data_IF_919201225213
#
_entry.id   IF_919201225213
#
_cell.length_a   1.000
_cell.length_b   1.000
_cell.length_c   1.000
_cell.angle_alpha   90.00
_cell.angle_beta   90.00
_cell.angle_gamma   90.00
#
_symmetry.space_group_name_H-M   'P 1'
#
loop_
_entity.id
_entity.type
_entity.pdbx_description
1 polymer ?
#
# COMPACT_ATOMS: atom_id res chain seq x y z
N UNK A 1 2.45 -74.64 -38.05
CA UNK A 1 2.36 -72.95 -38.22
C UNK A 1 1.86 -72.13 -37.18
N UNK A 2 2.75 -72.07 -36.20
CA UNK A 2 2.55 -71.26 -34.83
C UNK A 2 2.28 -69.37 -34.77
N UNK A 3 1.18 -69.19 -34.74
CA UNK A 3 0.39 -67.79 -34.64
C UNK A 3 1.31 -67.35 -33.63
N UNK A 4 2.52 -66.13 -32.99
CA UNK A 4 2.55 -65.48 -31.97
C UNK A 4 1.63 -64.31 -32.09
N UNK A 5 0.81 -64.27 -30.78
CA UNK A 5 -0.23 -63.34 -30.54
C UNK A 5 0.73 -62.10 -29.80
N UNK A 6 1.39 -60.72 -30.31
CA UNK A 6 1.50 -59.87 -29.64
C UNK A 6 0.76 -59.06 -28.79
N UNK A 7 0.86 -59.02 -27.70
CA UNK A 7 0.00 -58.31 -27.04
C UNK A 7 0.77 -56.76 -26.63
N UNK A 8 -0.05 -55.50 -27.10
CA UNK A 8 0.43 -54.40 -26.88
C UNK A 8 -0.46 -53.67 -25.47
N UNK A 9 0.48 -53.65 -24.67
CA UNK A 9 0.27 -52.88 -23.55
C UNK A 9 0.50 -51.61 -24.03
N UNK A 10 -0.29 -50.74 -24.08
CA UNK A 10 -0.76 -49.45 -24.23
C UNK A 10 -0.76 -48.83 -22.71
N UNK A 11 0.88 -47.87 -21.77
CA UNK A 11 1.07 -47.48 -21.08
C UNK A 11 0.22 -46.19 -21.09
N UNK A 12 -1.15 -45.94 -20.66
CA UNK A 12 -1.51 -44.28 -20.44
C UNK A 12 -0.54 -43.83 -18.96
N UNK A 13 -0.33 -42.85 -19.51
CA UNK A 13 0.58 -42.09 -17.84
C UNK A 13 0.00 -40.92 -17.87
N UNK A 14 -1.16 -41.40 -16.80
CA UNK A 14 -1.82 -39.96 -16.26
C UNK A 14 -0.61 -38.67 -15.85
N UNK A 15 -0.72 -37.71 -16.77
CA UNK A 15 0.06 -36.62 -16.30
C UNK A 15 -0.54 -36.12 -15.20
N UNK A 16 -0.55 -36.01 -13.44
CA UNK A 16 -1.01 -35.27 -13.11
C UNK A 16 0.01 -34.29 -12.89
N UNK A 17 -0.11 -33.12 -13.69
CA UNK A 17 -0.17 -31.71 -13.02
C UNK A 17 -0.47 -31.23 -11.55
N UNK A 18 1.05 -30.55 -10.79
CA UNK A 18 0.11 -30.19 -9.78
C UNK A 18 -0.26 -29.09 -9.75
N UNK A 19 -2.18 -28.62 -9.34
CA UNK A 19 -2.38 -27.41 -9.70
C UNK A 19 -1.83 -26.53 -8.70
N UNK A 20 -0.32 -26.22 -8.96
CA UNK A 20 0.72 -24.52 -8.04
C UNK A 20 -0.90 -23.37 -8.12
N UNK A 21 -1.56 -23.61 -6.67
CA UNK A 21 -2.50 -22.61 -5.76
C UNK A 21 -1.28 -21.99 -5.91
N UNK A 22 -0.88 -21.04 -6.62
CA UNK A 22 0.03 -19.51 -5.96
C UNK A 22 -1.25 -18.61 -5.23
N UNK A 23 -1.16 -18.89 -3.84
CA UNK A 23 -1.79 -18.02 -2.93
C UNK A 23 -0.53 -16.91 -3.55
N UNK A 24 -1.97 -15.94 -3.33
CA UNK A 24 -1.34 -14.32 -3.43
C UNK A 24 -0.95 -14.17 -1.91
N UNK A 25 0.45 -14.07 -2.06
CA UNK A 25 1.09 -13.67 -0.30
C UNK A 25 0.86 -12.38 0.46
N UNK A 26 -0.43 -11.87 -0.44
CA UNK A 26 -0.67 -10.77 0.28
C UNK A 26 -1.38 -10.20 1.50
N UNK A 27 -2.53 -11.05 1.39
CA UNK A 27 -3.79 -11.36 2.20
C UNK A 27 -3.31 -11.81 4.10
N UNK A 28 -2.27 -12.44 3.82
CA UNK A 28 -2.05 -12.73 5.36
C UNK A 28 -1.23 -11.39 6.42
N UNK A 29 -0.83 -10.49 5.35
CA UNK A 29 -0.19 -9.13 6.32
C UNK A 29 -1.05 -7.51 5.85
N UNK A 30 -1.86 -7.85 5.32
CA UNK A 30 -2.67 -6.62 5.58
C UNK A 30 -3.16 -5.69 3.98
N UNK A 31 -3.80 -4.66 3.96
CA UNK A 31 -3.40 -3.81 3.16
C UNK A 31 -2.75 -3.05 2.64
N UNK A 32 -2.12 -3.41 2.14
CA UNK A 32 -0.45 -2.64 2.07
C UNK A 32 -0.09 -1.70 1.00
N UNK A 33 -1.16 -1.31 -0.08
CA UNK A 33 -0.82 -0.49 -1.11
C UNK A 33 -2.23 0.20 -1.36
N UNK A 34 -1.80 1.24 -2.17
CA UNK A 34 -3.43 1.42 -3.31
C UNK A 34 -3.93 0.52 -3.92
N UNK A 35 -5.12 -0.21 -3.36
CA UNK A 35 -6.12 -0.62 -3.95
C UNK A 35 -5.72 -2.11 -3.34
N UNK A 36 -5.19 -2.54 -2.20
CA UNK A 36 -4.86 -3.64 -2.05
C UNK A 36 -3.54 -4.70 -2.63
N UNK A 37 -3.57 -5.30 -1.68
CA UNK A 37 -2.24 -6.14 -1.88
C UNK A 37 -1.99 -6.76 -3.32
N UNK A 38 -2.81 -6.81 -4.27
CA UNK A 38 -2.95 -7.53 -5.42
C UNK A 38 -3.71 -6.11 -6.85
N UNK A 39 -3.77 -4.93 -6.20
CA UNK A 39 -4.29 -3.83 -6.84
C UNK A 39 -5.66 -3.84 -7.12
N UNK A 40 -6.36 -4.61 -6.91
CA UNK A 40 -7.47 -5.22 -7.52
C UNK A 40 -8.57 -3.91 -7.10
N UNK A 41 -8.20 -3.96 -5.64
CA UNK A 41 -9.44 -3.04 -4.52
C UNK A 41 -10.32 -4.05 -4.12
N UNK A 42 -9.79 -4.88 -4.03
CA UNK A 42 -11.11 -6.17 -3.56
C UNK A 42 -10.88 -6.89 -2.63
N UNK A 43 -11.27 -7.36 -1.30
CA UNK A 43 -10.69 -7.55 -0.28
C UNK A 43 -11.49 -9.11 -0.46
N UNK A 44 -10.65 -10.34 0.26
CA UNK A 44 -11.28 -11.72 0.48
C UNK A 44 -11.76 -11.20 1.88
N UNK A 45 -11.89 -10.42 3.07
CA UNK A 45 -12.62 -10.45 3.96
C UNK A 45 -14.17 -10.89 3.89
N UNK A 46 -14.81 -11.44 4.67
CA UNK A 46 -16.05 -11.57 4.55
C UNK A 46 -16.92 -11.08 5.96
N UNK A 47 -16.63 -10.02 6.56
CA UNK A 47 -17.12 -9.33 8.11
C UNK A 47 -17.16 -7.93 7.82
N UNK A 48 -16.89 -8.00 6.41
CA UNK A 48 -17.24 -6.45 6.29
C UNK A 48 -18.74 -6.23 6.11
N UNK A 49 -18.94 -5.05 7.10
CA UNK A 49 -20.26 -4.18 7.27
C UNK A 49 -21.05 -3.64 5.79
N UNK A 50 -21.98 -3.87 5.57
CA UNK A 50 -22.47 -3.33 4.39
C UNK A 50 -23.45 -1.94 4.62
N UNK A 51 -23.75 -2.14 6.04
CA UNK A 51 -24.54 -0.94 7.17
C UNK A 51 -23.69 -0.88 8.26
N UNK A 52 -23.87 0.47 8.53
CA UNK A 52 -23.11 0.82 10.32
C UNK A 52 -23.10 2.40 10.19
N UNK A 53 -23.41 2.43 11.83
CA UNK A 53 -23.36 3.54 12.56
C UNK A 53 -22.54 3.77 13.25
N UNK A 54 -22.14 5.40 13.53
CA UNK A 54 -21.24 5.69 14.48
C UNK A 54 -20.71 5.25 15.62
N UNK A 55 -22.27 4.54 15.90
CA UNK A 55 -22.39 3.36 17.49
C UNK A 55 -21.43 2.00 17.04
N UNK A 56 -20.75 1.74 15.99
CA UNK A 56 -20.27 0.61 15.44
C UNK A 56 -18.93 1.09 15.14
N UNK A 57 -18.61 1.65 15.43
CA UNK A 57 -16.89 2.62 15.30
C UNK A 57 -16.12 1.55 16.27
N UNK A 58 -15.15 0.72 16.10
CA UNK A 58 -14.38 0.79 16.71
C UNK A 58 -13.66 1.57 17.69
N UNK A 59 -13.14 2.42 16.83
CA UNK A 59 -12.29 3.40 17.32
C UNK A 59 -12.86 4.34 15.92
N UNK A 60 -12.01 5.55 16.52
CA UNK A 60 -11.74 6.57 15.80
C UNK A 60 -10.55 7.74 15.88
N UNK A 61 -10.05 8.06 15.05
CA UNK A 61 -8.64 9.36 15.06
C UNK A 61 -8.70 10.40 14.75
N UNK A 62 -8.42 11.58 15.28
CA UNK A 62 -8.59 12.66 14.45
C UNK A 62 -6.40 12.96 13.97
N UNK A 63 -7.07 12.71 12.60
CA UNK A 63 -5.43 13.08 11.51
C UNK A 63 -5.07 14.58 12.23
N UNK A 64 -3.94 14.82 12.10
CA UNK A 64 -2.89 16.32 12.32
C UNK A 64 -3.44 17.28 11.05
N UNK A 65 -4.09 16.83 9.89
CA UNK A 65 -4.19 17.62 8.64
C UNK A 65 -5.20 17.17 8.01
N UNK A 66 -5.80 17.65 6.29
CA UNK A 66 -6.33 16.47 5.85
C UNK A 66 -5.50 16.17 4.77
N UNK A 67 -6.15 14.54 3.54
CA UNK A 67 -5.31 14.40 2.86
C UNK A 67 -6.52 13.22 2.19
N UNK A 68 -6.03 12.89 0.83
CA UNK A 68 -6.88 12.09 -0.15
C UNK A 68 -6.15 10.85 -0.27
N UNK A 69 -5.19 10.03 0.35
CA UNK A 69 -4.60 9.21 0.58
C UNK A 69 -5.60 7.87 1.10
N UNK A 70 -4.94 6.74 0.57
CA UNK A 70 -5.88 5.57 0.89
C UNK A 70 -4.84 5.31 2.35
N UNK A 71 -5.45 5.11 3.87
CA UNK A 71 -4.92 4.21 4.20
C UNK A 71 -4.09 2.88 3.80
N UNK A 72 -2.79 2.42 4.52
CA UNK A 72 -2.41 1.02 4.22
C UNK A 72 -2.48 0.34 5.34
N UNK A 73 -2.36 -1.08 5.26
CA UNK A 73 -2.40 -1.92 7.20
C UNK A 73 -1.02 -2.90 6.72
N UNK A 74 -0.41 -2.99 7.88
CA UNK A 74 0.63 -3.84 8.21
C UNK A 74 0.67 -4.52 9.33
N UNK A 75 -0.04 -5.43 9.80
CA UNK A 75 -0.16 -6.30 10.86
C UNK A 75 -1.18 -5.42 12.22
N UNK A 76 -0.74 -4.86 13.04
CA UNK A 76 -1.13 -3.64 13.70
C UNK A 76 -1.09 -2.67 13.33
N UNK A 77 -0.63 -2.59 12.27
CA UNK A 77 -0.21 -0.76 12.05
C UNK A 77 -1.03 -0.23 10.98
N UNK A 78 -1.41 0.61 10.80
CA UNK A 78 -2.30 1.42 10.15
C UNK A 78 -1.95 2.87 9.72
N UNK A 79 -0.99 2.73 8.49
CA UNK A 79 -0.32 4.11 7.85
C UNK A 79 -1.11 5.05 6.70
N UNK A 80 -1.32 6.68 7.07
CA UNK A 80 -1.27 7.24 6.49
C UNK A 80 -0.92 8.52 6.26
N UNK A 81 -1.10 8.79 5.06
CA UNK A 81 -0.76 10.45 4.62
C UNK A 81 -1.74 11.59 5.22
N UNK A 82 -1.08 12.85 5.44
CA UNK A 82 -2.34 13.83 5.83
C UNK A 82 -0.79 15.19 5.43
N UNK A 83 -1.71 16.36 5.52
CA UNK A 83 -0.81 17.39 5.52
C UNK A 83 -1.75 18.59 6.12
N UNK A 84 -1.06 19.56 6.85
CA UNK A 84 -1.66 20.81 7.23
C UNK A 84 -1.38 21.64 6.14
N UNK A 85 -2.32 22.56 5.54
CA UNK A 85 -1.72 23.58 4.88
C UNK A 85 -1.52 24.42 4.96
N UNK A 86 -1.78 24.85 6.54
CA UNK A 86 -2.01 26.52 7.00
C UNK A 86 -0.28 26.53 7.80
N UNK A 87 0.42 25.12 7.84
CA UNK A 87 1.81 25.56 8.59
C UNK A 87 2.65 24.84 7.25
N UNK A 88 1.86 24.30 6.03
CA UNK A 88 2.78 23.32 5.22
C UNK A 88 3.76 22.22 5.05
N UNK A 89 2.70 21.61 6.11
CA UNK A 89 3.62 20.28 6.96
C UNK A 89 2.78 19.10 6.53
N UNK A 90 3.73 17.62 5.70
CA UNK A 90 3.08 16.85 5.12
C UNK A 90 3.17 15.37 6.28
N UNK A 91 2.74 14.54 7.11
CA UNK A 91 2.91 13.84 8.11
C UNK A 91 2.88 12.66 7.68
N UNK A 92 3.20 11.79 8.06
CA UNK A 92 3.21 10.43 8.21
C UNK A 92 2.51 10.22 9.33
N UNK A 93 1.46 9.18 9.28
CA UNK A 93 0.66 9.01 10.91
C UNK A 93 0.54 7.33 10.82
N UNK A 94 1.32 6.62 12.04
CA UNK A 94 1.13 5.15 12.15
C UNK A 94 0.28 4.88 13.35
N UNK A 95 -0.93 4.25 13.08
CA UNK A 95 -2.37 4.24 13.95
C UNK A 95 -2.42 2.82 14.63
N UNK A 96 -2.33 2.38 15.81
CA UNK A 96 -2.62 1.33 16.04
C UNK A 96 -4.61 0.87 15.41
N UNK A 97 -3.93 -0.26 14.46
CA UNK A 97 -5.20 -0.94 14.21
C UNK A 97 -6.38 -1.10 15.11
N UNK A 98 -6.23 -1.76 16.16
CA UNK A 98 -7.03 -2.48 17.43
C UNK A 98 -7.48 -1.22 17.83
N UNK A 99 -7.06 -0.21 18.46
CA UNK A 99 -7.28 0.80 19.54
C UNK A 99 -7.40 1.85 18.65
N UNK A 100 -6.99 2.70 17.59
CA UNK A 100 -7.00 3.61 17.32
C UNK A 100 -5.87 4.80 17.29
N UNK A 101 -4.86 4.67 18.42
CA UNK A 101 -3.69 5.47 18.95
C UNK A 101 -2.86 5.60 18.29
N UNK A 102 -2.27 7.27 18.05
CA UNK A 102 -1.61 6.85 16.95
C UNK A 102 0.37 6.76 18.05
N UNK A 103 0.77 5.68 17.06
CA UNK A 103 2.11 5.08 17.70
C UNK A 103 3.21 6.21 17.24
N UNK A 104 3.20 6.77 16.36
CA UNK A 104 4.03 8.05 15.57
C UNK A 104 3.41 8.41 14.78
N UNK A 105 4.04 9.81 15.04
CA UNK A 105 3.94 10.53 13.71
C UNK A 105 5.39 11.27 13.46
N UNK A 106 5.57 11.38 12.11
CA UNK A 106 6.72 11.78 11.51
C UNK A 106 5.78 13.19 10.60
N UNK A 107 6.95 14.43 10.89
CA UNK A 107 6.20 15.64 10.12
C UNK A 107 7.50 15.98 9.21
N UNK A 108 7.08 16.49 7.99
CA UNK A 108 7.76 17.01 6.65
C UNK A 108 7.21 18.09 6.50
N UNK A 109 8.11 19.84 6.59
CA UNK A 109 8.18 20.48 5.99
C UNK A 109 8.16 20.64 4.33
N UNK A 110 7.02 21.37 3.65
CA UNK A 110 7.38 21.21 1.95
C UNK A 110 6.86 23.05 1.97
N UNK A 111 7.52 23.14 0.67
CA UNK A 111 7.19 24.25 -0.17
C UNK A 111 5.96 24.09 -0.75
N UNK A 112 4.62 25.16 -0.15
CA UNK A 112 4.24 25.69 -1.13
C UNK A 112 3.88 25.69 -2.56
N UNK A 113 3.11 25.00 -3.47
CA UNK A 113 3.32 25.49 -5.07
C UNK A 113 1.78 25.35 -5.54
N UNK A 114 1.44 26.31 -6.49
CA UNK A 114 0.08 26.24 -7.31
C UNK A 114 -0.70 24.37 -7.64
N UNK A 115 -1.51 24.25 -6.83
CA UNK A 115 -1.96 23.01 -7.44
C UNK A 115 -3.22 22.93 -7.81
N UNK A 116 -4.17 21.75 -8.42
CA UNK A 116 -5.50 21.84 -8.96
C UNK A 116 -6.14 21.64 -7.73
N UNK A 117 -7.20 22.74 -7.41
CA UNK A 117 -7.71 22.74 -6.58
C UNK A 117 -8.37 21.42 -5.71
N UNK A 118 -8.74 20.47 -6.41
CA UNK A 118 -9.49 19.17 -6.39
C UNK A 118 -7.82 18.18 -6.13
N UNK A 119 -6.99 18.46 -5.53
CA UNK A 119 -5.60 17.91 -5.54
C UNK A 119 -5.38 18.13 -4.01
N UNK A 120 -4.25 17.36 -3.40
CA UNK A 120 -3.96 17.86 -2.26
C UNK A 120 -2.35 17.41 -1.59
N UNK A 121 -1.74 17.99 -1.14
CA UNK A 121 -0.38 17.27 -0.91
C UNK A 121 0.12 15.96 -0.18
N UNK A 122 -1.30 15.24 0.17
CA UNK A 122 -1.67 14.04 0.44
C UNK A 122 -2.11 13.29 -0.16
N UNK A 123 -2.10 13.48 -1.71
CA UNK A 123 -2.63 12.42 -2.55
C UNK A 123 -2.23 11.20 -2.54
N UNK A 124 -1.08 10.75 -2.82
CA UNK A 124 -0.36 9.39 -2.94
C UNK A 124 -0.42 8.78 -1.79
N UNK A 125 -1.31 7.36 -2.46
CA UNK A 125 -1.21 6.62 -0.94
C UNK A 125 0.34 5.53 -0.66
N UNK A 126 1.09 5.82 0.58
CA UNK A 126 1.78 5.06 0.91
C UNK A 126 1.76 3.69 0.58
N UNK A 127 2.73 2.37 0.47
CA UNK A 127 2.84 1.65 0.46
C UNK A 127 3.98 0.88 1.71
N UNK A 128 3.43 -0.22 2.30
CA UNK A 128 4.16 -1.10 3.15
C UNK A 128 4.29 -2.29 2.93
N UNK A 129 5.41 -2.52 4.11
CA UNK A 129 5.72 -4.51 3.84
C UNK A 129 6.83 -4.67 5.08
N UNK A 130 7.75 -5.33 5.59
CA UNK A 130 7.70 -6.00 6.56
C UNK A 130 9.25 -5.08 6.92
N UNK A 131 9.76 -4.72 5.67
CA UNK A 131 11.18 -3.55 6.53
C UNK A 131 10.46 -1.87 6.68
N UNK A 132 9.17 -1.79 5.99
CA UNK A 132 9.02 -0.27 6.63
C UNK A 132 7.94 0.14 5.89
N UNK A 133 7.50 1.74 5.49
CA UNK A 133 6.51 2.14 4.57
C UNK A 133 7.46 3.24 3.77
N UNK A 134 6.84 3.09 2.79
CA UNK A 134 7.56 3.92 1.65
C UNK A 134 6.43 5.06 1.03
N UNK A 135 7.08 6.44 0.93
CA UNK A 135 5.88 7.67 0.22
C UNK A 135 6.36 8.02 -0.64
N UNK A 136 6.20 8.78 -1.92
CA UNK A 136 6.21 9.04 -3.05
C UNK A 136 5.63 10.82 -2.95
N UNK A 137 6.31 11.89 -3.38
CA UNK A 137 5.98 13.20 -2.92
C UNK A 137 6.36 14.21 -3.88
N UNK A 138 5.74 15.19 -4.31
CA UNK A 138 6.33 16.19 -5.04
C UNK A 138 6.49 17.21 -4.54
N UNK A 139 7.49 18.55 -4.71
CA UNK A 139 7.46 19.75 -4.13
C UNK A 139 7.81 20.47 -5.58
N UNK A 140 7.89 21.72 -5.83
CA UNK A 140 8.38 22.38 -6.92
C UNK A 140 9.40 22.33 -7.67
N UNK A 141 9.51 21.21 -8.47
CA UNK A 141 10.32 21.26 -9.30
C UNK A 141 10.76 19.98 -8.74
N UNK A 142 10.68 19.02 -7.92
CA UNK A 142 11.22 18.00 -7.28
C UNK A 142 9.98 17.37 -7.24
N UNK A 143 10.13 15.35 -7.39
CA UNK A 143 9.88 14.24 -6.92
C UNK A 143 11.21 13.30 -6.37
N UNK A 144 10.50 13.18 -5.04
CA UNK A 144 11.29 12.16 -3.95
C UNK A 144 10.49 11.06 -3.74
N UNK A 145 10.94 10.33 -3.28
CA UNK A 145 10.55 8.99 -2.84
C UNK A 145 11.47 9.29 -1.14
N UNK A 146 11.05 8.25 -0.17
CA UNK A 146 10.89 8.87 1.31
C UNK A 146 10.45 6.79 1.95
N UNK A 147 11.71 6.75 2.17
CA UNK A 147 10.94 5.46 3.01
C UNK A 147 11.38 5.88 4.86
N UNK A 148 10.59 5.09 5.72
CA UNK A 148 10.69 5.01 7.24
C UNK A 148 10.21 3.55 7.18
N UNK A 149 11.65 2.96 8.52
CA UNK A 149 10.84 1.86 9.13
C UNK A 149 9.79 1.72 9.95
N UNK A 150 9.25 0.85 10.43
CA UNK A 150 7.86 0.50 10.98
C UNK A 150 7.50 1.45 12.45
N UNK A 151 8.79 1.75 12.80
CA UNK A 151 9.00 2.66 14.18
C UNK A 151 8.53 4.21 14.06
N UNK A 152 8.89 4.53 12.17
CA UNK A 152 9.10 5.65 11.72
C UNK A 152 10.36 6.38 11.43
N UNK A 153 11.25 6.04 11.58
CA UNK A 153 12.51 6.31 11.47
C UNK A 153 12.92 6.26 9.98
N UNK A 154 13.81 7.26 9.42
CA UNK A 154 13.87 7.83 8.35
C UNK A 154 14.88 6.76 7.86
N UNK A 155 14.88 5.70 6.82
CA UNK A 155 15.79 4.63 6.30
C UNK A 155 16.91 5.00 5.01
N UNK A 156 15.68 6.05 4.18
CA UNK A 156 16.46 6.70 3.19
C UNK A 156 15.50 7.27 2.38
N UNK A 157 15.91 8.21 1.40
CA UNK A 157 15.76 9.06 1.03
C UNK A 157 16.44 9.02 -1.14
N UNK A 158 15.03 9.26 -1.77
CA UNK A 158 15.52 9.47 -2.93
C UNK A 158 15.12 10.40 -4.18
N UNK A 159 15.63 11.02 -4.80
CA UNK A 159 15.34 12.35 -5.63
C UNK A 159 15.24 11.53 -6.92
N UNK A 160 14.10 11.64 -7.38
CA UNK A 160 13.80 11.05 -8.15
C UNK A 160 13.80 12.13 -9.79
N UNK A 161 13.84 13.34 -9.56
CA UNK A 161 14.43 14.48 -10.57
C UNK A 161 13.58 15.66 -10.46
N UNK A 162 12.99 16.09 -11.66
CA UNK A 162 12.72 17.44 -11.54
C UNK A 162 11.05 16.87 -11.81
N UNK A 163 10.09 17.18 -10.98
CA UNK A 163 8.60 16.93 -11.28
C UNK A 163 8.06 18.24 -12.14
N UNK A 164 7.15 18.65 -12.93
CA UNK A 164 6.55 19.51 -13.52
C UNK A 164 5.21 19.04 -13.96
N UNK A 165 4.18 19.51 -12.94
CA UNK A 165 2.98 19.06 -13.15
C UNK A 165 1.93 20.44 -12.21
N UNK A 166 0.81 20.36 -12.41
CA UNK A 166 -0.44 21.52 -12.09
C UNK A 166 -1.02 20.50 -10.85
N UNK A 167 -1.34 19.44 -11.06
CA UNK A 167 -1.96 18.29 -10.32
C UNK A 167 -1.28 18.16 -9.18
N UNK A 168 0.01 18.33 -8.89
CA UNK A 168 0.46 17.43 -8.27
C UNK A 168 0.88 15.93 -8.09
N UNK A 169 1.74 15.30 -7.43
CA UNK A 169 1.89 13.61 -7.18
C UNK A 169 0.95 13.02 -7.02
N UNK A 170 -0.04 12.47 -7.19
CA UNK A 170 -0.82 11.00 -6.45
C UNK A 170 -0.10 9.89 -6.97
N UNK A 171 0.84 9.65 -7.74
CA UNK A 171 1.21 8.15 -7.92
C UNK A 171 1.64 7.49 -6.42
N UNK A 172 1.02 6.59 -6.60
CA UNK A 172 0.72 5.77 -5.37
C UNK A 172 2.67 5.07 -5.73
N UNK A 173 3.34 4.72 -4.95
CA UNK A 173 4.20 3.56 -4.89
C UNK A 173 4.00 2.20 -4.72
N UNK A 174 4.65 1.16 -4.98
CA UNK A 174 4.46 -0.62 -5.40
C UNK A 174 5.92 -1.01 -4.67
N UNK A 175 5.91 -1.68 -3.81
CA UNK A 175 6.66 -3.00 -3.75
C UNK A 175 6.37 -4.19 -4.02
N UNK A 176 7.34 -4.46 -4.78
CA UNK A 176 7.79 -6.02 -5.77
C UNK A 176 8.81 -6.52 -5.68
N UNK A 177 9.31 -7.28 -5.29
CA UNK A 177 10.31 -8.37 -5.57
C UNK A 177 11.51 -7.80 -5.29
N UNK A 178 11.34 -6.73 -3.57
CA UNK A 178 12.08 -6.29 -2.94
C UNK A 178 12.50 -4.64 -3.36
N UNK A 179 12.23 -4.17 -4.86
CA UNK A 179 11.82 -2.91 -5.36
C UNK A 179 11.08 -1.99 -5.30
N UNK A 180 11.33 -0.78 -4.95
CA UNK A 180 9.40 0.01 -5.30
C UNK A 180 9.65 0.67 -6.63
N UNK A 181 8.74 0.78 -7.33
CA UNK A 181 8.24 1.11 -7.93
C UNK A 181 7.09 2.52 -8.73
#
# INVERSE_FOLDING_TARGET
MDMKRVAVFALVALLFSPVVVVHAAGEENGWTRFRGPNGSGISGAQTIPIKWTAREYNWTVKLPGDGSSSPVAWKENVFVTCNDRKKSIRSIVCVNATDGKIHWRRDFPYTSYRMHRDNDFASATPTVDADGVVVVWSMPKQLFMLALDLEGKELWRRDLGPYVGIHGSASSPIIADGLVI
#
